data_IF_489218433514
#
_entry.id   IF_489218433514
#
_cell.length_a   1.000
_cell.length_b   1.000
_cell.length_c   1.000
_cell.angle_alpha   90.00
_cell.angle_beta   90.00
_cell.angle_gamma   90.00
#
_symmetry.space_group_name_H-M   'P 1'
#
loop_
_entity.id
_entity.type
_entity.pdbx_description
1 polymer ?
#
# COMPACT_ATOMS: atom_id res chain seq x y z
N UNK A 1 -7.33 5.30 -3.26
CA UNK A 1 -8.13 5.56 -1.71
C UNK A 1 -8.27 4.35 -0.79
N UNK A 2 -7.78 4.49 0.38
CA UNK A 2 -8.02 3.30 1.62
C UNK A 2 -9.18 2.73 1.77
N UNK A 3 -10.14 2.75 0.69
CA UNK A 3 -11.28 2.00 0.70
C UNK A 3 -11.03 0.48 0.04
N UNK A 4 -11.06 -0.78 0.52
CA UNK A 4 -11.48 -2.05 0.21
C UNK A 4 -12.85 -2.79 -0.06
N UNK A 5 -13.70 -2.04 0.02
CA UNK A 5 -15.15 -2.67 -0.65
C UNK A 5 -15.15 -3.19 -1.76
N UNK A 6 -14.16 -3.11 -3.30
CA UNK A 6 -14.06 -4.38 -3.92
C UNK A 6 -13.22 -4.90 -3.93
N UNK A 7 -12.35 -5.11 -2.79
CA UNK A 7 -11.70 -6.21 -1.88
C UNK A 7 -12.41 -7.55 -1.31
N UNK A 8 -13.54 -7.25 -0.77
CA UNK A 8 -14.45 -7.56 0.51
C UNK A 8 -15.18 -9.21 0.08
N UNK A 9 -15.26 -8.98 -1.04
CA UNK A 9 -16.25 -9.74 -1.63
C UNK A 9 -15.78 -11.21 -2.41
N UNK A 10 -16.44 -12.33 -2.58
CA UNK A 10 -16.48 -13.57 -3.18
C UNK A 10 -15.53 -13.60 -4.63
N UNK A 11 -16.25 -12.54 -5.18
CA UNK A 11 -15.19 -12.27 -7.18
C UNK A 11 -13.53 -12.43 -6.97
N UNK A 12 -13.24 -12.02 -5.45
CA UNK A 12 -12.21 -11.71 -5.58
C UNK A 12 -11.26 -12.81 -4.81
N UNK A 13 -12.30 -13.40 -3.71
CA UNK A 13 -11.42 -14.19 -2.60
C UNK A 13 -11.83 -15.43 -2.37
N UNK A 14 -13.26 -15.76 -3.78
CA UNK A 14 -13.91 -16.96 -3.72
C UNK A 14 -13.94 -17.41 -2.42
N UNK A 15 -13.89 -18.89 -1.70
CA UNK A 15 -14.36 -19.79 -0.66
C UNK A 15 -13.14 -19.09 0.91
N UNK A 16 -12.33 -18.09 0.72
CA UNK A 16 -11.63 -17.43 1.91
C UNK A 16 -12.21 -16.88 2.60
N UNK A 17 -13.63 -17.53 3.42
CA UNK A 17 -14.05 -16.54 4.07
C UNK A 17 -13.30 -15.92 5.27
N UNK A 18 -12.76 -16.35 6.38
CA UNK A 18 -11.56 -15.64 7.08
C UNK A 18 -11.26 -14.67 6.22
N UNK A 19 -10.32 -14.91 5.43
CA UNK A 19 -9.82 -13.05 4.50
C UNK A 19 -10.74 -12.74 4.26
N UNK A 20 -11.73 -13.12 3.69
CA UNK A 20 -12.59 -11.77 3.24
C UNK A 20 -13.26 -11.30 4.83
N UNK A 21 -13.55 -11.86 5.56
CA UNK A 21 -13.83 -10.89 7.11
C UNK A 21 -12.86 -10.56 7.95
N UNK A 22 -11.78 -10.73 7.80
CA UNK A 22 -10.72 -9.83 8.13
C UNK A 22 -10.66 -8.45 7.29
N UNK A 23 -11.14 -8.56 5.99
CA UNK A 23 -11.32 -7.07 4.93
C UNK A 23 -12.11 -6.68 5.75
N UNK A 24 -13.24 -7.06 5.52
CA UNK A 24 -14.37 -6.09 6.04
C UNK A 24 -13.93 -5.46 7.34
N UNK A 25 -13.61 -6.08 8.35
CA UNK A 25 -13.30 -5.50 9.42
C UNK A 25 -11.88 -4.76 9.62
N UNK A 26 -11.48 -4.35 8.57
CA UNK A 26 -10.23 -3.12 8.91
C UNK A 26 -10.71 -1.85 8.73
N UNK A 27 -10.23 -1.44 10.15
CA UNK A 27 -10.87 0.38 10.28
C UNK A 27 -10.63 1.13 9.22
N UNK A 28 -10.86 1.12 7.95
CA UNK A 28 -9.93 1.64 7.14
C UNK A 28 -10.04 3.26 7.00
N UNK A 29 -11.17 3.29 7.20
CA UNK A 29 -12.00 4.86 6.89
C UNK A 29 -11.48 5.21 8.95
N UNK A 30 -11.20 5.00 9.63
CA UNK A 30 -10.60 5.19 11.48
C UNK A 30 -9.48 5.51 10.63
N UNK A 31 -8.80 4.80 10.57
CA UNK A 31 -7.35 4.93 9.47
C UNK A 31 -6.73 5.86 8.86
N UNK A 32 -7.16 6.50 7.84
CA UNK A 32 -7.75 7.14 7.02
C UNK A 32 -7.81 8.99 7.81
N UNK A 33 -8.68 8.96 8.71
CA UNK A 33 -8.91 9.93 9.34
C UNK A 33 -7.83 10.77 10.50
N UNK A 34 -7.38 9.16 11.01
CA UNK A 34 -6.45 9.28 12.06
C UNK A 34 -5.14 9.90 11.36
N UNK A 35 -4.72 9.32 10.28
CA UNK A 35 -3.43 9.50 9.69
C UNK A 35 -3.79 10.84 9.14
N UNK A 36 -4.58 11.74 8.50
CA UNK A 36 -4.69 12.99 7.84
C UNK A 36 -4.85 13.76 8.98
N UNK A 37 -5.22 13.99 10.22
CA UNK A 37 -5.14 14.59 11.26
C UNK A 37 -4.17 14.74 11.86
N UNK A 38 -3.24 13.57 12.03
CA UNK A 38 -1.77 13.59 12.54
C UNK A 38 -0.53 13.83 11.63
N UNK A 39 -0.95 13.98 10.25
CA UNK A 39 -0.24 14.40 8.89
C UNK A 39 -0.46 16.21 9.13
N UNK A 40 -1.48 16.80 8.93
CA UNK A 40 -1.97 17.75 9.07
C UNK A 40 -0.97 18.71 10.44
N UNK A 41 -1.21 18.12 11.61
CA UNK A 41 -0.12 18.46 12.54
C UNK A 41 0.98 18.87 12.51
N UNK A 42 1.69 17.94 11.89
CA UNK A 42 2.65 17.22 11.46
C UNK A 42 3.43 18.55 10.63
N UNK A 43 2.61 19.20 10.00
CA UNK A 43 2.83 19.66 8.36
C UNK A 43 3.58 18.90 7.31
N UNK A 44 2.75 17.66 7.59
CA UNK A 44 3.10 16.67 6.52
C UNK A 44 2.00 16.40 5.51
N UNK A 45 2.71 16.27 4.25
CA UNK A 45 1.76 16.18 2.96
C UNK A 45 1.51 14.79 2.87
N UNK A 46 0.29 14.47 2.65
CA UNK A 46 -0.54 13.08 2.40
C UNK A 46 -1.17 12.92 0.85
N UNK A 47 -0.64 12.36 0.28
CA UNK A 47 -0.65 11.79 -1.42
C UNK A 47 -1.37 10.64 -1.63
N UNK A 48 -2.61 10.69 -2.38
CA UNK A 48 -3.27 9.20 -2.69
C UNK A 48 -2.83 8.81 -4.40
N UNK A 49 -1.66 7.91 -4.19
CA UNK A 49 -1.67 7.29 -5.81
C UNK A 49 -2.44 5.70 -5.62
N UNK A 50 -2.16 5.43 -7.05
CA UNK A 50 -2.54 4.21 -7.84
C UNK A 50 -2.59 3.36 -6.61
N UNK A 51 -3.57 2.73 -6.69
CA UNK A 51 -3.17 1.04 -6.36
C UNK A 51 -2.39 -0.22 -6.88
N UNK A 52 -1.67 0.16 -8.19
CA UNK A 52 -1.20 -0.64 -9.42
C UNK A 52 0.25 -0.34 -8.51
N UNK A 53 0.53 0.38 -7.60
CA UNK A 53 1.98 0.58 -7.08
C UNK A 53 2.08 -0.35 -6.18
N UNK A 54 2.15 -1.38 -5.84
CA UNK A 54 2.05 -2.15 -5.09
C UNK A 54 3.43 -3.30 -5.06
N UNK A 55 3.64 -4.10 -3.83
CA UNK A 55 4.67 -4.80 -3.38
C UNK A 55 4.90 -6.12 -4.43
N UNK A 56 3.88 -6.14 -5.46
CA UNK A 56 4.57 -6.89 -6.67
C UNK A 56 5.13 -5.96 -7.69
N UNK A 57 4.86 -4.74 -7.86
CA UNK A 57 5.36 -4.14 -8.96
C UNK A 57 6.81 -3.80 -8.17
N UNK A 58 6.68 -3.27 -6.99
CA UNK A 58 7.78 -2.83 -5.90
C UNK A 58 8.99 -3.83 -6.32
N UNK A 59 8.38 -5.09 -5.69
CA UNK A 59 9.24 -6.57 -6.26
C UNK A 59 9.86 -6.62 -8.08
N UNK A 60 8.80 -6.51 -8.60
CA UNK A 60 9.56 -6.72 -10.02
C UNK A 60 10.70 -5.78 -10.78
N UNK A 61 10.26 -4.30 -10.04
CA UNK A 61 10.88 -3.54 -11.06
C UNK A 61 12.14 -2.93 -9.63
N UNK A 62 12.20 -2.98 -8.44
CA UNK A 62 12.74 -2.42 -7.48
C UNK A 62 13.72 -2.89 -6.78
N UNK A 63 13.13 -4.31 -6.38
CA UNK A 63 13.65 -5.06 -5.10
C UNK A 63 15.05 -6.19 -5.69
N UNK A 64 15.07 -6.29 -6.69
CA UNK A 64 16.63 -7.22 -7.23
C UNK A 64 17.70 -5.83 -7.60
N UNK A 65 17.36 -4.75 -7.91
CA UNK A 65 18.40 -3.83 -8.71
C UNK A 65 18.67 -3.01 -7.33
N UNK A 66 17.99 -2.97 -5.99
CA UNK A 66 18.65 -2.42 -4.96
C UNK A 66 18.33 -3.15 -3.78
N UNK A 67 18.50 -4.10 -4.49
CA UNK A 67 19.32 -5.24 -3.07
C UNK A 67 20.83 -5.67 -3.27
N UNK A 68 21.81 -5.17 -1.76
CA UNK A 68 23.04 -5.45 -2.02
C UNK A 68 23.47 -5.95 -1.06
N UNK A 69 25.03 -6.75 -1.08
CA UNK A 69 25.44 -7.76 -0.20
C UNK A 69 25.06 -7.36 1.03
N UNK A 70 25.09 -5.92 1.31
CA UNK A 70 25.25 -5.05 3.04
C UNK A 70 23.75 -4.99 3.10
N UNK A 71 22.63 -5.12 2.24
CA UNK A 71 21.66 -4.85 2.44
C UNK A 71 20.29 -5.43 1.43
N UNK A 72 19.54 -6.28 2.75
CA UNK A 72 18.17 -6.70 1.89
C UNK A 72 17.08 -6.29 1.70
N UNK A 73 16.87 -6.06 0.55
CA UNK A 73 15.16 -5.36 0.06
C UNK A 73 14.53 -6.39 0.32
N UNK A 74 13.09 -5.79 1.34
CA UNK A 74 11.87 -7.07 1.13
C UNK A 74 10.92 -5.99 0.14
N UNK A 75 9.59 -7.00 -0.48
CA UNK A 75 8.58 -6.89 -1.31
C UNK A 75 8.01 -5.32 -0.40
N UNK A 76 8.03 -4.96 0.73
CA UNK A 76 7.53 -4.12 0.99
C UNK A 76 8.18 -2.94 1.09
N UNK A 77 9.46 -3.04 0.98
CA UNK A 77 10.36 -1.80 1.02
C UNK A 77 10.63 -1.39 -0.46
N UNK A 78 10.25 -2.47 -1.42
CA UNK A 78 10.19 -2.46 -2.65
C UNK A 78 9.37 -1.41 -3.42
N UNK A 79 8.18 -1.91 -2.38
CA UNK A 79 7.09 -1.24 -2.36
C UNK A 79 7.03 0.23 -2.34
N UNK A 80 7.45 0.84 -1.29
CA UNK A 80 7.73 1.83 -0.99
C UNK A 80 8.29 2.70 -2.11
N UNK A 81 9.45 2.58 -2.16
CA UNK A 81 9.84 3.20 -3.44
C UNK A 81 8.90 3.80 -5.00
N UNK A 82 8.58 2.33 -5.02
CA UNK A 82 7.41 2.78 -5.78
C UNK A 82 6.22 3.66 -6.03
N UNK A 83 5.95 3.20 -4.58
CA UNK A 83 4.88 4.28 -4.28
C UNK A 83 5.77 5.85 -4.16
N UNK A 84 6.63 5.87 -3.58
CA UNK A 84 7.14 7.42 -3.11
C UNK A 84 7.50 7.94 -4.63
N UNK A 85 8.07 6.98 -5.66
CA UNK A 85 8.46 7.74 -7.14
C UNK A 85 7.27 8.26 -7.44
N UNK A 86 5.92 7.66 -7.47
CA UNK A 86 4.98 7.81 -8.35
C UNK A 86 4.30 9.28 -7.58
N UNK A 87 4.46 9.09 -6.48
CA UNK A 87 3.41 10.23 -5.80
C UNK A 87 4.66 11.61 -6.00
N UNK A 88 5.59 11.67 -6.15
CA UNK A 88 6.57 12.80 -7.08
C UNK A 88 6.37 12.68 -8.90
N UNK A 89 5.29 12.31 -8.88
CA UNK A 89 5.28 12.57 -10.40
C UNK A 89 6.51 11.71 -11.54
N UNK A 90 7.13 10.70 -10.63
CA UNK A 90 8.24 10.01 -11.64
C UNK A 90 7.46 8.71 -12.14
N UNK A 91 7.85 8.39 -13.39
CA UNK A 91 7.38 7.24 -13.97
C UNK A 91 8.31 5.78 -13.32
#
# INVERSE_FOLDING_TARGET
DLDFAAQKGREKHGRNKRFRRLLSRFPTAKLKARLVSMAAEQNVAVVAVDPAYTSRWGAQHWQKPLTTPRRRMSRHDAASIAVGRRALGHP
#
